data_IF_645962582366
#
_entry.id   IF_645962582366
#
_cell.length_a   1.000
_cell.length_b   1.000
_cell.length_c   1.000
_cell.angle_alpha   90.00
_cell.angle_beta   90.00
_cell.angle_gamma   90.00
#
_symmetry.space_group_name_H-M   'P 1'
#
loop_
_entity.id
_entity.type
_entity.pdbx_description
1 polymer ?
#
# COMPACT_ATOMS: atom_id res chain seq x y z
N UNK A 1 -0.66 20.35 -41.38
CA UNK A 1 0.12 19.74 -40.11
C UNK A 1 -0.38 19.32 -39.33
N UNK A 2 -0.82 17.74 -38.90
CA UNK A 2 -1.58 16.64 -37.85
C UNK A 2 -0.88 16.59 -36.90
N UNK A 3 -1.45 17.53 -35.68
CA UNK A 3 -0.93 16.99 -34.62
C UNK A 3 -0.52 15.47 -34.49
N UNK A 4 0.55 14.90 -34.04
CA UNK A 4 1.16 13.88 -33.65
C UNK A 4 0.50 13.53 -32.24
N UNK A 5 -0.17 12.81 -32.41
CA UNK A 5 -1.24 11.52 -31.69
C UNK A 5 -0.16 10.78 -31.37
N UNK A 6 0.61 11.53 -29.98
CA UNK A 6 1.45 10.60 -29.52
C UNK A 6 0.04 9.77 -28.14
N UNK A 7 0.13 8.17 -28.38
CA UNK A 7 -0.60 7.52 -27.74
C UNK A 7 -0.36 7.96 -26.24
N UNK A 8 -1.81 8.55 -25.48
CA UNK A 8 -1.61 8.73 -23.76
C UNK A 8 -1.88 7.47 -23.23
N UNK A 9 -1.52 6.26 -23.76
CA UNK A 9 -1.60 5.08 -23.06
C UNK A 9 -0.99 4.76 -22.29
N UNK A 10 -1.87 4.23 -20.84
CA UNK A 10 -0.22 3.55 -20.09
C UNK A 10 0.15 2.63 -20.19
N UNK A 11 1.30 2.36 -19.74
CA UNK A 11 1.89 0.93 -20.15
C UNK A 11 1.59 0.09 -19.69
N UNK A 12 1.31 -1.21 -20.02
CA UNK A 12 0.40 -2.63 -19.35
C UNK A 12 2.22 -2.87 -18.22
N UNK A 13 3.26 -2.39 -18.33
CA UNK A 13 4.24 -2.62 -18.05
C UNK A 13 4.03 -2.11 -16.26
N UNK A 14 3.93 -0.80 -16.51
CA UNK A 14 3.39 -0.43 -15.35
C UNK A 14 2.50 -0.02 -14.14
N UNK A 15 1.13 -1.00 -15.18
CA UNK A 15 0.00 -1.78 -14.14
C UNK A 15 0.48 -3.17 -13.74
N UNK A 16 1.56 -3.43 -14.27
CA UNK A 16 2.01 -5.16 -13.95
C UNK A 16 2.60 -5.05 -12.68
N UNK A 17 3.75 -3.72 -12.78
CA UNK A 17 4.44 -3.42 -11.64
C UNK A 17 4.14 -2.91 -10.53
N UNK A 18 2.77 -2.04 -10.74
CA UNK A 18 2.49 -1.90 -9.33
C UNK A 18 1.70 -2.89 -8.87
N UNK A 19 0.71 -3.88 -9.71
CA UNK A 19 0.14 -5.24 -8.86
C UNK A 19 0.94 -5.94 -8.46
N UNK A 20 2.26 -6.29 -8.60
CA UNK A 20 3.13 -6.83 -7.77
C UNK A 20 3.90 -5.83 -6.91
N UNK A 21 3.83 -5.00 -6.66
CA UNK A 21 4.25 -4.04 -5.62
C UNK A 21 3.57 -4.26 -4.36
N UNK A 22 2.03 -4.39 -5.02
CA UNK A 22 0.69 -4.71 -4.12
C UNK A 22 0.29 -5.86 -3.15
N UNK A 23 0.89 -6.81 -4.08
CA UNK A 23 1.43 -8.35 -4.15
C UNK A 23 2.16 -8.31 -2.90
N UNK A 24 3.61 -7.48 -2.94
CA UNK A 24 4.62 -7.80 -2.06
C UNK A 24 3.96 -7.28 -0.07
N UNK A 25 3.18 -5.70 -0.69
CA UNK A 25 2.49 -4.84 0.41
C UNK A 25 1.74 -6.10 0.90
N UNK A 26 0.90 -6.83 0.31
CA UNK A 26 -0.13 -7.29 0.81
C UNK A 26 0.44 -9.22 1.49
N UNK A 27 1.79 -9.36 1.09
CA UNK A 27 2.53 -10.76 1.71
C UNK A 27 2.94 -9.75 3.55
N UNK A 28 3.26 -8.53 3.31
CA UNK A 28 4.02 -8.51 4.39
C UNK A 28 2.40 -7.84 5.48
N UNK A 29 1.71 -7.17 4.78
CA UNK A 29 0.04 -7.04 5.91
C UNK A 29 0.19 -8.69 6.25
N UNK A 30 -0.15 -10.23 5.12
CA UNK A 30 -0.36 -11.28 6.20
C UNK A 30 0.32 -11.31 7.17
N UNK A 31 1.98 -11.34 7.06
CA UNK A 31 2.27 -11.40 7.86
C UNK A 31 2.59 -10.28 8.98
N UNK A 32 1.84 -9.22 9.24
CA UNK A 32 1.91 -8.69 10.34
C UNK A 32 0.53 -8.56 11.10
N UNK A 33 -0.46 -9.22 10.56
CA UNK A 33 -1.57 -9.87 10.62
C UNK A 33 -1.09 -10.82 11.80
N UNK A 34 -0.72 -11.95 11.10
CA UNK A 34 -0.46 -13.33 12.25
C UNK A 34 0.53 -12.93 13.43
N UNK A 35 1.24 -11.65 13.06
CA UNK A 35 2.35 -11.27 14.80
C UNK A 35 0.91 -10.58 15.01
N UNK A 36 -0.09 -10.14 14.71
CA UNK A 36 -0.82 -9.21 15.72
C UNK A 36 -2.01 -10.36 16.42
N UNK A 37 -1.67 -11.58 15.70
CA UNK A 37 -2.80 -12.89 16.32
C UNK A 37 -2.32 -13.53 17.63
N UNK A 38 -1.06 -13.88 17.20
CA UNK A 38 0.14 -14.42 18.50
C UNK A 38 0.13 -13.90 19.61
N UNK A 39 -0.20 -12.58 19.46
CA UNK A 39 0.02 -11.91 20.95
C UNK A 39 -0.82 -12.16 22.00
N UNK A 40 -0.04 -12.50 23.08
CA UNK A 40 0.89 -11.14 23.30
C UNK A 40 2.55 -12.16 23.42
N UNK A 41 2.18 -13.63 22.79
CA UNK A 41 3.64 -13.95 22.25
C UNK A 41 4.04 -13.08 21.18
N UNK A 42 5.72 -12.52 21.27
CA UNK A 42 6.08 -11.55 20.56
C UNK A 42 6.63 -12.63 19.30
N UNK A 43 6.78 -11.65 18.20
CA UNK A 43 7.98 -12.27 16.89
C UNK A 43 9.06 -12.17 17.70
N UNK A 44 9.81 -13.41 17.10
CA UNK A 44 11.43 -14.01 17.51
C UNK A 44 11.84 -12.81 16.77
N UNK A 45 13.33 -12.48 17.11
CA UNK A 45 14.07 -11.20 16.79
C UNK A 45 14.49 -11.29 14.83
N UNK A 46 14.86 -12.24 14.43
CA UNK A 46 14.74 -12.08 13.65
C UNK A 46 13.57 -12.14 12.07
N UNK A 47 12.38 -12.06 12.37
CA UNK A 47 10.94 -11.82 12.20
C UNK A 47 11.13 -10.35 12.08
N UNK A 48 11.24 -9.80 13.36
CA UNK A 48 10.87 -8.24 14.17
C UNK A 48 11.67 -7.38 12.95
N UNK A 49 13.55 -8.12 13.00
CA UNK A 49 14.00 -7.55 11.51
C UNK A 49 13.55 -7.39 10.77
N UNK A 50 13.20 -8.73 10.07
CA UNK A 50 12.69 -8.34 8.70
C UNK A 50 11.16 -7.64 8.47
N UNK A 51 10.42 -7.71 9.11
CA UNK A 51 9.03 -6.60 9.38
C UNK A 51 9.86 -4.85 9.51
N UNK A 52 10.94 -4.67 10.26
CA UNK A 52 11.29 -3.64 10.19
C UNK A 52 12.32 -3.11 8.73
N UNK A 53 12.73 -4.03 8.27
CA UNK A 53 13.20 -3.81 7.10
C UNK A 53 12.97 -3.54 6.00
N UNK A 54 11.39 -4.13 5.69
CA UNK A 54 10.73 -4.41 5.16
C UNK A 54 10.02 -3.33 5.03
N UNK A 55 9.66 -2.69 6.36
CA UNK A 55 8.84 -1.63 6.16
C UNK A 55 9.39 -0.22 6.06
N UNK A 56 10.65 -0.07 6.56
CA UNK A 56 11.75 0.73 6.26
C UNK A 56 11.91 0.75 5.00
N UNK A 57 12.40 -0.47 3.60
CA UNK A 57 12.49 -0.07 2.38
C UNK A 57 11.37 0.25 1.73
N UNK A 58 9.95 0.22 2.30
CA UNK A 58 8.71 0.72 1.89
C UNK A 58 9.42 2.61 1.37
N UNK A 59 9.77 2.93 2.20
CA UNK A 59 10.75 4.85 2.18
C UNK A 59 12.02 5.00 1.69
N UNK A 60 12.50 4.31 1.79
CA UNK A 60 13.83 4.14 1.42
C UNK A 60 14.14 4.26 -0.32
N UNK A 61 12.76 4.49 -0.91
CA UNK A 61 12.79 4.25 -3.01
C UNK A 61 13.02 6.17 -2.99
N UNK A 62 13.28 7.20 -2.48
CA UNK A 62 13.37 8.33 -2.94
C UNK A 62 13.28 9.22 -1.87
N UNK A 63 13.64 9.41 -0.66
CA UNK A 63 14.28 10.45 0.54
C UNK A 63 12.48 10.86 1.16
N UNK A 64 12.56 11.70 2.27
CA UNK A 64 11.53 11.89 3.42
C UNK A 64 10.30 12.35 2.46
N UNK A 65 10.04 12.76 1.29
CA UNK A 65 8.71 13.13 0.75
C UNK A 65 8.42 12.11 -0.84
N UNK A 66 9.50 10.98 -0.82
CA UNK A 66 8.67 9.79 -1.66
C UNK A 66 7.80 8.89 -1.40
N UNK A 67 6.51 8.93 -2.12
CA UNK A 67 5.89 7.93 -1.53
C UNK A 67 6.06 6.42 -1.55
N UNK A 68 6.43 5.33 -1.10
CA UNK A 68 6.14 4.25 -1.31
C UNK A 68 5.42 2.87 -2.13
N UNK A 69 4.71 4.09 -2.57
CA UNK A 69 3.75 4.09 -3.78
C UNK A 69 3.77 4.35 -4.83
N UNK A 70 3.85 4.30 -6.21
CA UNK A 70 3.99 4.50 -7.50
C UNK A 70 3.51 5.72 -7.78
N UNK A 71 4.19 7.03 -8.48
CA UNK A 71 3.33 8.35 -8.67
C UNK A 71 2.11 7.69 -10.03
N UNK A 72 1.18 7.99 -9.15
CA UNK A 72 0.20 7.20 -10.69
C UNK A 72 -0.29 8.82 -10.77
N UNK A 73 0.32 9.94 -10.71
CA UNK A 73 -0.68 11.11 -10.96
C UNK A 73 -0.25 11.49 -12.74
N UNK A 74 0.49 10.89 -13.31
CA UNK A 74 0.62 10.93 -14.41
C UNK A 74 -0.36 9.72 -14.91
N UNK A 75 -0.88 9.98 -14.68
CA UNK A 75 -1.75 8.30 -15.47
C UNK A 75 -3.55 9.14 -15.03
N UNK A 76 -3.55 10.39 -14.55
CA UNK A 76 -4.49 11.23 -14.92
C UNK A 76 -4.91 12.13 -15.26
N UNK A 77 -5.71 12.88 -15.65
CA UNK A 77 -6.06 14.18 -16.21
C UNK A 77 -6.17 15.36 -15.44
N UNK A 78 -4.79 16.25 -14.97
CA UNK A 78 -5.12 16.92 -13.87
C UNK A 78 -6.06 18.25 -14.02
N UNK A 79 -6.87 17.78 -14.87
CA UNK A 79 -8.29 19.21 -15.09
C UNK A 79 -9.41 18.29 -15.00
N UNK A 80 -9.41 17.02 -14.63
CA UNK A 80 -10.48 16.06 -14.46
C UNK A 80 -10.81 16.47 -12.63
N UNK A 81 -11.54 17.49 -12.37
CA UNK A 81 -11.93 17.59 -10.84
C UNK A 81 -11.91 15.97 -9.65
N UNK A 82 -12.13 15.27 -10.55
CA UNK A 82 -13.06 14.03 -9.97
C UNK A 82 -11.46 13.16 -9.49
N UNK A 83 -10.33 13.49 -10.91
CA UNK A 83 -9.20 13.08 -11.00
C UNK A 83 -8.13 13.54 -9.85
N UNK A 84 -8.50 14.89 -9.87
CA UNK A 84 -7.81 15.28 -8.47
C UNK A 84 -8.12 15.36 -7.10
N UNK A 85 -9.65 15.03 -6.87
CA UNK A 85 -10.12 14.73 -5.55
C UNK A 85 -9.62 12.86 -5.23
N UNK A 86 -9.70 12.14 -5.77
CA UNK A 86 -9.61 10.62 -6.28
C UNK A 86 -7.68 10.73 -5.83
N UNK A 87 -7.00 11.54 -6.42
CA UNK A 87 -6.06 11.23 -6.39
C UNK A 87 -5.14 11.97 -4.78
N UNK A 88 -5.86 12.64 -4.54
CA UNK A 88 -5.65 13.40 -3.05
C UNK A 88 -5.84 12.79 -1.72
N UNK A 89 -7.26 11.80 -1.96
CA UNK A 89 -7.44 10.81 -1.12
C UNK A 89 -6.55 9.60 -1.18
N UNK A 90 -5.87 9.13 -2.63
CA UNK A 90 -4.86 8.42 -2.71
C UNK A 90 -3.51 8.84 -1.72
N UNK A 91 -3.12 10.05 -1.93
CA UNK A 91 -1.84 10.94 -0.86
C UNK A 91 -2.14 10.75 0.18
N UNK A 92 -3.39 11.22 0.75
CA UNK A 92 -3.33 11.23 2.04
C UNK A 92 -3.85 9.93 2.74
N UNK A 93 -4.00 8.78 2.06
CA UNK A 93 -4.05 7.78 2.59
C UNK A 93 -2.28 6.68 2.47
N UNK A 94 -1.14 7.02 1.68
CA UNK A 94 -0.11 7.08 1.80
C UNK A 94 0.59 7.24 2.67
N UNK A 95 0.09 8.82 2.99
CA UNK A 95 0.59 9.41 4.50
C UNK A 95 0.24 9.40 5.27
N UNK A 96 -0.47 8.78 5.58
CA UNK A 96 -1.29 7.93 7.01
C UNK A 96 0.07 6.44 7.16
N UNK A 97 -0.36 5.44 5.79
CA UNK A 97 0.59 4.36 6.20
C UNK A 97 1.59 4.90 6.00
N UNK A 98 2.48 6.12 5.73
CA UNK A 98 4.09 6.09 6.01
C UNK A 98 3.75 6.35 7.59
N UNK A 99 3.20 7.53 8.15
CA UNK A 99 3.48 7.92 10.03
C UNK A 99 2.99 6.34 10.56
N UNK A 100 2.20 5.77 10.25
CA UNK A 100 1.78 4.09 10.76
C UNK A 100 3.35 3.42 10.97
N UNK A 101 3.81 2.93 9.60
CA UNK A 101 5.41 2.22 9.34
C UNK A 101 5.77 2.75 10.31
N UNK A 102 6.60 4.04 10.39
CA UNK A 102 7.15 4.73 11.11
C UNK A 102 7.32 4.49 12.40
N UNK A 103 6.10 4.96 13.35
CA UNK A 103 5.72 4.63 14.19
C UNK A 103 6.10 2.65 14.62
N UNK A 104 5.69 2.11 14.08
CA UNK A 104 5.72 0.16 14.03
C UNK A 104 7.39 0.28 14.36
N UNK A 105 7.93 0.57 13.11
CA UNK A 105 9.62 0.46 13.00
C UNK A 105 9.79 1.09 14.87
N UNK A 106 9.56 2.15 15.17
CA UNK A 106 10.36 2.42 16.23
C UNK A 106 9.32 1.43 17.61
N UNK A 107 8.07 1.35 17.43
CA UNK A 107 7.45 0.48 18.63
C UNK A 107 8.52 -0.96 18.59
N UNK A 108 8.64 -1.64 17.32
CA UNK A 108 9.41 -3.07 17.12
C UNK A 108 10.75 -3.31 17.65
N UNK A 109 11.51 -2.26 17.08
CA UNK A 109 12.72 -1.88 17.31
C UNK A 109 13.46 -1.58 19.27
N UNK A 110 12.21 -1.20 19.74
CA UNK A 110 12.10 -0.77 21.32
C UNK A 110 13.07 0.50 21.12
N UNK A 111 12.84 1.43 20.49
CA UNK A 111 13.68 2.57 20.88
C UNK A 111 13.25 3.04 22.55
N UNK A 112 14.82 3.55 23.55
CA UNK A 112 14.63 3.64 24.73
C UNK A 112 13.41 3.98 25.68
N UNK A 113 12.25 4.39 24.66
CA UNK A 113 11.09 4.68 25.64
C UNK A 113 10.01 4.18 25.32
N UNK A 114 9.99 3.51 24.19
CA UNK A 114 8.72 2.45 24.06
C UNK A 114 8.58 1.35 24.69
N UNK A 115 9.85 0.70 24.76
CA UNK A 115 10.12 -1.13 24.88
C UNK A 115 9.15 -1.59 26.22
N UNK A 116 9.59 -0.35 27.21
CA UNK A 116 8.86 -0.51 28.40
C UNK A 116 7.42 -0.61 28.71
N UNK A 117 6.92 0.22 27.61
CA UNK A 117 5.37 0.81 27.95
C UNK A 117 4.64 0.29 26.80
N UNK A 118 5.38 -0.31 25.83
CA UNK A 118 3.90 -1.22 24.67
C UNK A 118 3.49 -2.23 25.25
N UNK A 119 2.13 -2.47 26.10
CA UNK A 119 1.30 -3.06 25.87
C UNK A 119 1.24 -4.41 24.69
N UNK A 120 1.37 -5.54 24.58
CA UNK A 120 0.57 -6.85 23.59
C UNK A 120 -0.43 -6.16 22.99
N UNK A 121 -1.77 -5.34 23.83
CA UNK A 121 -2.80 -4.68 23.08
C UNK A 121 -2.65 -3.51 22.67
N UNK A 122 -1.52 -2.54 22.94
CA UNK A 122 -1.04 -1.28 21.82
C UNK A 122 -0.66 -2.11 20.52
N UNK A 123 0.36 -2.98 21.19
CA UNK A 123 1.21 -3.21 19.68
C UNK A 123 0.14 -4.07 18.75
N UNK A 124 -0.88 -4.86 19.35
CA UNK A 124 -1.70 -5.49 18.09
C UNK A 124 -3.19 -4.35 17.95
N UNK A 125 -2.89 -3.34 17.78
CA UNK A 125 -3.94 -2.14 17.90
C UNK A 125 -3.21 -1.44 16.75
N UNK A 126 -1.60 -1.10 16.97
CA UNK A 126 -0.87 -0.59 15.89
C UNK A 126 -0.82 -0.79 14.31
N UNK A 127 -0.11 -2.75 14.85
CA UNK A 127 -0.45 -3.77 13.18
C UNK A 127 -1.43 -3.57 12.51
N UNK A 128 -2.73 -3.51 13.58
CA UNK A 128 -3.92 -3.93 12.75
C UNK A 128 -4.17 -2.41 12.10
N UNK A 129 -4.03 -1.16 12.63
CA UNK A 129 -4.08 0.41 11.93
C UNK A 129 -3.18 -0.16 10.64
N UNK A 130 -2.55 -0.31 10.86
CA UNK A 130 -1.09 -0.17 9.43
C UNK A 130 -1.60 -1.44 8.15
N UNK A 131 -2.07 -2.69 8.56
CA UNK A 131 -2.59 -3.82 7.87
C UNK A 131 -3.91 -3.25 7.09
N UNK A 132 -4.48 -3.05 7.95
CA UNK A 132 -6.10 -2.31 7.32
C UNK A 132 -5.94 -1.14 6.44
N UNK A 133 -5.14 0.20 7.21
CA UNK A 133 -3.97 0.81 6.25
C UNK A 133 -3.97 0.61 4.84
N UNK A 134 -2.79 0.05 4.71
CA UNK A 134 -2.24 -0.50 3.38
C UNK A 134 -2.92 -1.41 2.54
N UNK A 135 -3.94 -2.40 3.20
CA UNK A 135 -5.11 -2.94 2.18
C UNK A 135 -6.16 -1.97 1.78
N UNK A 136 -6.52 -0.91 2.41
CA UNK A 136 -7.57 -0.24 1.91
C UNK A 136 -7.06 0.66 0.77
N UNK A 137 -5.46 1.03 0.96
CA UNK A 137 -4.81 1.86 0.16
C UNK A 137 -4.51 1.65 -0.76
N UNK A 138 -4.64 -0.03 -0.93
CA UNK A 138 -4.31 -0.59 -2.12
C UNK A 138 -5.26 -0.49 -3.32
N UNK A 139 -6.70 -0.97 -2.31
CA UNK A 139 -8.04 -1.29 -3.33
C UNK A 139 -8.35 0.66 -3.94
N UNK A 140 -7.76 1.69 -3.16
CA UNK A 140 -8.54 2.98 -3.72
C UNK A 140 -7.58 3.29 -4.42
N UNK A 141 -6.25 3.14 -4.87
CA UNK A 141 -5.12 3.05 -5.98
C UNK A 141 -5.69 2.44 -7.42
N UNK A 142 -5.55 1.02 -7.00
CA UNK A 142 -6.73 0.42 -8.11
C UNK A 142 -7.96 0.92 -8.45
N UNK A 143 -8.71 1.11 -7.79
CA UNK A 143 -9.59 1.78 -8.31
C UNK A 143 -9.84 2.96 -9.13
N UNK A 144 -8.98 4.22 -7.99
CA UNK A 144 -8.83 5.00 -8.93
C UNK A 144 -8.36 5.01 -10.57
N UNK A 145 -7.64 4.44 -10.45
CA UNK A 145 -6.45 3.84 -11.52
C UNK A 145 -7.47 3.39 -12.47
N UNK A 146 -8.75 2.40 -12.14
CA UNK A 146 -9.93 1.88 -13.17
C UNK A 146 -10.96 2.87 -13.03
N UNK A 147 -11.01 3.99 -12.88
CA UNK A 147 -12.10 5.05 -12.60
C UNK A 147 -11.50 6.18 -13.69
N UNK A 148 -10.12 6.70 -13.38
CA UNK A 148 -9.76 7.76 -14.21
C UNK A 148 -9.07 7.37 -15.20
N UNK A 149 -8.14 6.41 -15.62
CA UNK A 149 -7.59 6.12 -16.94
C UNK A 149 -8.51 5.59 -17.92
N UNK A 150 -9.73 5.22 -17.95
CA UNK A 150 -10.41 5.31 -18.68
C UNK A 150 -10.49 4.14 -20.37
N UNK A 151 -10.24 5.32 -21.07
CA UNK A 151 -9.77 4.52 -22.22
C UNK A 151 -7.97 4.31 -22.54
N UNK A 152 -7.23 4.92 -21.46
CA UNK A 152 -5.65 4.75 -21.46
C UNK A 152 -5.25 3.78 -20.59
N UNK A 153 -6.00 2.32 -20.79
CA UNK A 153 -5.92 1.16 -20.02
C UNK A 153 -6.25 0.34 -21.41
N UNK A 154 -4.90 -0.27 -21.86
CA UNK A 154 -5.23 -1.61 -22.45
C UNK A 154 -5.94 -2.91 -21.95
N UNK A 155 -7.33 -3.45 -22.13
CA UNK A 155 -8.00 -4.53 -21.76
C UNK A 155 -7.33 -5.00 -20.93
N UNK A 156 -6.00 -5.73 -21.22
CA UNK A 156 -4.81 -6.10 -20.78
C UNK A 156 -5.12 -5.82 -19.04
N UNK A 157 -4.10 -4.76 -19.14
CA UNK A 157 -3.81 -4.08 -17.49
C UNK A 157 -5.19 -3.67 -17.40
N UNK A 158 -6.46 -3.81 -17.96
CA UNK A 158 -7.51 -3.76 -17.13
C UNK A 158 -8.06 -4.56 -16.41
N UNK A 159 -7.64 -5.85 -17.32
CA UNK A 159 -7.85 -7.05 -16.51
C UNK A 159 -7.12 -7.75 -15.39
N UNK A 160 -5.88 -7.47 -15.37
CA UNK A 160 -4.44 -7.54 -14.52
C UNK A 160 -5.33 -6.79 -13.00
N UNK A 161 -5.60 -5.19 -13.29
CA UNK A 161 -6.43 -4.52 -12.04
C UNK A 161 -7.46 -5.08 -11.19
N UNK A 162 -8.45 -5.65 -12.35
CA UNK A 162 -9.63 -6.38 -11.66
C UNK A 162 -9.55 -7.90 -11.17
N UNK A 163 -8.78 -8.24 -10.96
CA UNK A 163 -8.07 -9.79 -11.09
C UNK A 163 -7.39 -9.60 -9.86
N UNK A 164 -6.79 -8.81 -9.78
CA UNK A 164 -5.65 -7.78 -8.47
C UNK A 164 -6.99 -7.62 -7.13
N UNK A 165 -8.27 -6.48 -7.44
CA UNK A 165 -9.03 -6.60 -6.56
C UNK A 165 -10.00 -7.42 -6.04
N UNK A 166 -10.65 -8.77 -6.93
CA UNK A 166 -11.01 -9.46 -6.67
C UNK A 166 -10.52 -10.79 -6.26
N UNK A 167 -8.85 -10.83 -6.18
CA UNK A 167 -8.09 -11.93 -5.30
C UNK A 167 -8.42 -10.89 -3.86
N UNK A 168 -8.08 -9.98 -3.79
CA UNK A 168 -7.90 -9.18 -2.17
C UNK A 168 -9.31 -9.20 -1.86
N UNK A 169 -10.57 -8.79 -2.30
CA UNK A 169 -11.62 -8.85 -1.90
C UNK A 169 -12.11 -10.34 -1.09
N UNK A 170 -11.76 -11.54 -1.80
CA UNK A 170 -11.74 -12.86 -2.01
C UNK A 170 -10.94 -13.32 -0.07
N UNK A 171 -9.78 -12.90 -0.37
CA UNK A 171 -8.74 -13.28 0.85
C UNK A 171 -9.50 -12.63 2.52
N UNK A 172 -9.86 -11.42 2.13
CA UNK A 172 -10.71 -10.37 3.43
C UNK A 172 -11.57 -11.51 3.55
N UNK A 173 -12.92 -12.28 2.95
CA UNK A 173 -13.60 -12.87 3.38
C UNK A 173 -13.57 -13.80 4.20
N UNK A 174 -12.26 -14.68 3.68
CA UNK A 174 -11.84 -15.95 4.86
C UNK A 174 -10.94 -15.24 5.82
N UNK A 175 -10.69 -14.12 5.85
CA UNK A 175 -10.20 -13.93 7.36
C UNK A 175 -11.04 -13.54 8.36
N UNK A 176 -12.07 -13.00 8.41
CA UNK A 176 -12.91 -13.05 9.15
C UNK A 176 -14.06 -14.50 9.93
N UNK A 177 -13.18 -15.48 9.22
CA UNK A 177 -13.97 -16.37 9.88
C UNK A 177 -13.17 -17.46 10.59
#
# INVERSE_FOLDING_TARGET
MPLTSQSNEIPEDDILRLVDDHRHLGELCDLLECCADELPTLPPAPVVEKICDALAGLYDQGGVTASPYPDVTSLYDAADPLAAVLIEHVRARHLADATHAEDLVDALRGSLNMAERLSPNMLGYMLRCFFDGCRQAMDCEELAILALARHRLTQAARSVLIDSLRGRASRRCFAST
#
